data_IF_404769322862
#
_entry.id   IF_404769322862
#
_cell.length_a   1.000
_cell.length_b   1.000
_cell.length_c   1.000
_cell.angle_alpha   90.00
_cell.angle_beta   90.00
_cell.angle_gamma   90.00
#
_symmetry.space_group_name_H-M   'P 1'
#
loop_
_entity.id
_entity.type
_entity.pdbx_description
1 polymer ?
#
# COMPACT_ATOMS: atom_id res chain seq x y z
N UNK A 1 7.57 44.30 -7.05
CA UNK A 1 7.05 42.94 -7.89
C UNK A 1 8.65 42.27 -7.47
N UNK A 2 9.67 42.41 -7.40
CA UNK A 2 11.05 41.76 -6.99
C UNK A 2 10.74 40.81 -5.68
N UNK A 3 9.97 41.50 -4.67
CA UNK A 3 9.68 40.87 -3.54
C UNK A 3 8.81 39.51 -3.73
N UNK A 4 7.70 39.58 -4.26
CA UNK A 4 6.70 38.52 -4.03
C UNK A 4 7.10 37.59 -4.94
N UNK A 5 7.65 37.46 -6.29
CA UNK A 5 8.43 36.23 -6.51
C UNK A 5 10.18 35.92 -5.99
N UNK A 6 10.74 36.72 -5.59
CA UNK A 6 11.51 36.30 -4.75
C UNK A 6 11.40 35.30 -3.42
N UNK A 7 10.12 35.64 -3.01
CA UNK A 7 9.76 35.18 -1.75
C UNK A 7 9.09 33.58 -2.31
N UNK A 8 8.33 33.44 -3.20
CA UNK A 8 7.85 32.13 -4.28
C UNK A 8 9.20 31.49 -4.07
N UNK A 9 9.82 31.79 -4.40
CA UNK A 9 11.10 31.03 -5.25
C UNK A 9 11.71 30.45 -4.38
N UNK A 10 11.93 31.23 -3.27
CA UNK A 10 12.71 31.38 -1.90
C UNK A 10 12.03 29.68 -1.06
N UNK A 11 10.55 29.58 -1.43
CA UNK A 11 9.55 28.69 -0.33
C UNK A 11 9.30 27.54 -1.35
N UNK A 12 9.65 27.84 -2.76
CA UNK A 12 9.51 26.68 -3.34
C UNK A 12 9.96 25.58 -3.64
N UNK A 13 9.67 24.06 -3.14
CA UNK A 13 10.02 23.08 -3.33
C UNK A 13 9.49 22.51 -4.92
N UNK A 14 10.53 22.11 -6.04
CA UNK A 14 10.37 21.30 -6.73
C UNK A 14 11.13 20.11 -6.84
N UNK A 15 10.33 18.66 -7.43
CA UNK A 15 11.30 17.33 -7.70
C UNK A 15 10.75 17.37 -8.97
N UNK A 16 11.99 17.10 -9.68
CA UNK A 16 11.25 16.98 -11.17
C UNK A 16 11.60 15.00 -11.35
N UNK A 17 11.95 14.24 -10.59
CA UNK A 17 12.07 12.77 -10.50
C UNK A 17 10.46 12.56 -10.02
N UNK A 18 10.02 13.15 -9.70
CA UNK A 18 8.35 12.70 -9.50
C UNK A 18 7.58 13.75 -10.25
N UNK A 19 7.88 15.04 -10.91
CA UNK A 19 6.95 15.99 -11.33
C UNK A 19 6.13 16.61 -10.48
N UNK A 20 6.44 16.97 -9.11
CA UNK A 20 5.55 17.59 -8.26
C UNK A 20 6.14 18.82 -7.73
N UNK A 21 5.41 20.09 -7.39
CA UNK A 21 5.79 21.11 -7.18
C UNK A 21 5.17 20.84 -6.01
N UNK A 22 6.02 21.59 -4.61
CA UNK A 22 5.34 21.99 -3.54
C UNK A 22 5.73 23.74 -2.93
N UNK A 23 4.55 24.39 -2.88
CA UNK A 23 4.79 25.76 -2.65
C UNK A 23 4.53 25.93 -1.34
N UNK A 24 5.19 26.79 -0.26
CA UNK A 24 5.20 26.80 0.92
C UNK A 24 5.34 28.82 1.25
N UNK A 25 5.36 29.38 -0.06
CA UNK A 25 5.32 30.74 0.11
C UNK A 25 4.16 31.15 1.62
N UNK A 26 2.93 31.00 1.79
CA UNK A 26 1.87 30.92 2.74
C UNK A 26 1.96 30.03 4.08
N UNK A 27 3.14 29.09 3.76
CA UNK A 27 3.30 28.54 5.31
C UNK A 27 3.85 28.97 6.48
N UNK A 28 4.03 30.31 6.25
CA UNK A 28 4.11 31.06 7.70
C UNK A 28 5.54 30.70 8.06
N UNK A 29 6.50 30.18 7.50
CA UNK A 29 8.18 29.77 7.71
C UNK A 29 9.03 30.56 7.97
N UNK A 30 9.34 30.18 8.78
CA UNK A 30 10.95 31.18 9.15
C UNK A 30 12.16 30.24 9.04
N UNK A 31 13.21 30.72 8.48
CA UNK A 31 14.66 30.47 8.39
C UNK A 31 15.16 30.38 10.35
N UNK A 32 14.81 31.09 11.00
CA UNK A 32 15.71 31.12 12.22
C UNK A 32 14.22 30.05 13.02
N UNK A 33 13.39 29.81 12.99
CA UNK A 33 12.37 28.89 13.78
C UNK A 33 12.65 27.38 13.30
N UNK A 34 12.74 26.93 11.72
CA UNK A 34 13.34 26.44 11.01
C UNK A 34 14.63 25.86 11.73
N UNK A 35 16.12 26.65 11.37
CA UNK A 35 17.09 26.21 12.20
C UNK A 35 16.77 26.23 13.73
N UNK A 36 15.93 26.48 14.38
CA UNK A 36 15.62 25.60 15.91
C UNK A 36 15.17 24.65 16.03
N UNK A 37 14.25 24.10 15.24
CA UNK A 37 13.27 23.43 15.19
C UNK A 37 14.18 22.20 14.59
N UNK A 38 15.61 22.15 13.52
CA UNK A 38 15.90 21.43 13.03
C UNK A 38 16.52 19.72 13.80
N UNK A 39 16.90 19.89 15.07
CA UNK A 39 17.02 18.97 15.60
C UNK A 39 16.01 17.96 16.13
N UNK A 40 14.72 18.61 16.37
CA UNK A 40 13.29 17.69 16.24
C UNK A 40 12.47 16.96 15.02
N UNK A 41 13.06 18.37 13.89
CA UNK A 41 13.17 17.63 12.52
C UNK A 41 13.91 16.37 12.28
N UNK A 42 15.03 15.97 12.62
CA UNK A 42 16.19 14.78 12.29
C UNK A 42 15.36 13.98 13.14
N UNK A 43 15.08 14.02 15.20
CA UNK A 43 14.11 13.49 15.43
C UNK A 43 13.18 12.40 15.23
N UNK A 44 12.22 13.50 14.41
CA UNK A 44 10.75 13.03 13.30
C UNK A 44 11.31 11.72 12.19
N UNK A 45 12.64 12.70 11.49
CA UNK A 45 12.96 11.62 10.70
C UNK A 45 13.84 10.40 11.09
N UNK A 46 13.95 10.40 11.95
CA UNK A 46 15.28 9.11 12.57
C UNK A 46 13.66 7.90 13.65
N UNK A 47 12.62 8.90 13.86
CA UNK A 47 11.40 7.81 14.06
C UNK A 47 10.58 7.37 12.85
N UNK A 48 11.30 8.34 11.93
CA UNK A 48 10.18 7.82 10.89
C UNK A 48 10.98 6.19 10.04
N UNK A 49 12.17 6.44 10.24
CA UNK A 49 13.86 5.44 9.64
C UNK A 49 13.24 4.28 10.31
N UNK A 50 13.22 4.10 12.39
CA UNK A 50 12.42 3.29 12.56
C UNK A 50 11.28 2.69 12.30
N UNK A 51 10.19 3.41 12.67
CA UNK A 51 8.97 3.31 12.07
C UNK A 51 8.84 2.24 10.96
N UNK A 52 9.46 2.46 9.66
CA UNK A 52 9.65 1.71 8.26
C UNK A 52 10.07 0.66 8.51
N UNK A 53 11.25 0.78 9.48
CA UNK A 53 12.05 -0.81 9.75
C UNK A 53 11.54 -1.67 10.69
N UNK A 54 9.76 -1.52 10.87
CA UNK A 54 9.38 -2.52 12.04
C UNK A 54 9.12 -1.88 13.59
N UNK A 55 9.37 -0.74 13.83
CA UNK A 55 9.42 -0.35 15.11
C UNK A 55 7.85 -0.28 15.55
N UNK A 56 7.63 -0.69 16.61
CA UNK A 56 6.02 -1.20 17.28
C UNK A 56 6.03 0.63 17.33
N UNK A 57 5.10 1.33 16.47
CA UNK A 57 4.44 2.73 16.61
C UNK A 57 3.39 2.93 17.47
N UNK A 58 2.49 1.64 17.09
CA UNK A 58 0.96 1.67 18.16
C UNK A 58 1.34 1.18 19.48
N UNK A 59 1.56 2.03 20.42
CA UNK A 59 2.03 1.31 21.77
C UNK A 59 0.34 0.80 22.23
N UNK A 60 -0.42 1.08 21.97
CA UNK A 60 -1.68 0.73 22.58
C UNK A 60 -1.88 -0.28 22.08
N UNK A 61 -1.76 -0.86 20.95
CA UNK A 61 -2.18 -2.45 20.09
C UNK A 61 -0.95 -3.24 20.27
N UNK A 62 0.62 -2.44 20.78
CA UNK A 62 1.60 -3.15 20.45
C UNK A 62 1.83 -3.93 19.03
N UNK A 63 1.38 -3.29 18.03
CA UNK A 63 1.71 -3.52 16.61
C UNK A 63 2.42 -2.74 16.11
N UNK A 64 3.01 -2.83 15.10
CA UNK A 64 3.75 -2.58 13.70
C UNK A 64 3.26 -1.93 12.59
N UNK A 65 3.32 -0.78 12.17
CA UNK A 65 2.69 -0.30 11.04
C UNK A 65 3.65 -0.48 9.92
N UNK A 66 3.31 -0.75 9.25
CA UNK A 66 3.67 -1.61 8.23
C UNK A 66 2.99 -1.36 6.45
N UNK A 67 2.12 -0.91 6.29
CA UNK A 67 1.69 0.08 4.94
C UNK A 67 2.50 -0.02 3.95
N UNK A 68 3.36 0.95 4.42
CA UNK A 68 4.85 0.97 3.31
C UNK A 68 4.95 -0.50 2.66
N UNK A 69 5.33 -1.52 3.21
CA UNK A 69 5.62 -2.69 3.01
C UNK A 69 4.76 -3.40 1.87
N UNK A 70 3.85 -2.63 1.65
CA UNK A 70 2.73 -3.02 0.63
C UNK A 70 2.85 -2.66 -0.84
N UNK A 71 3.42 -1.50 -0.72
CA UNK A 71 4.21 -0.90 -1.88
C UNK A 71 5.63 -0.82 -2.38
N UNK A 72 6.40 -1.47 -1.28
CA UNK A 72 7.85 -2.09 -1.25
C UNK A 72 7.99 -3.27 -0.53
N UNK A 73 7.58 -4.81 -0.92
CA UNK A 73 8.16 -5.87 0.00
C UNK A 73 9.38 -5.69 0.88
N UNK A 74 10.55 -5.77 -0.03
CA UNK A 74 11.44 -5.76 0.51
C UNK A 74 12.27 -5.09 1.69
N UNK A 75 11.06 -3.88 1.82
CA UNK A 75 11.26 -2.90 2.97
C UNK A 75 10.67 -3.85 4.08
N UNK A 76 10.05 -4.69 4.23
CA UNK A 76 9.76 -5.08 4.89
C UNK A 76 10.78 -5.84 6.54
N UNK A 77 10.91 -5.96 7.71
CA UNK A 77 11.75 -5.91 9.02
C UNK A 77 11.70 -7.76 8.93
N UNK A 78 10.68 -8.24 8.35
CA UNK A 78 10.40 -9.98 8.48
C UNK A 78 10.58 -10.50 6.44
N UNK A 79 11.67 -11.44 6.56
CA UNK A 79 11.47 -11.65 4.80
C UNK A 79 10.25 -12.84 4.65
N UNK A 80 9.02 -13.38 6.04
CA UNK A 80 7.97 -14.22 5.81
C UNK A 80 6.64 -12.61 5.17
N UNK A 81 6.98 -11.24 5.82
CA UNK A 81 6.07 -10.04 5.87
C UNK A 81 6.32 -10.21 3.84
N UNK A 82 6.87 -10.31 3.40
CA UNK A 82 7.70 -9.94 2.48
C UNK A 82 6.86 -10.99 1.55
N UNK A 83 6.98 -12.12 1.57
CA UNK A 83 6.62 -13.23 1.05
C UNK A 83 5.08 -12.96 0.97
N UNK A 84 4.59 -13.38 2.47
CA UNK A 84 2.99 -12.65 2.60
C UNK A 84 2.22 -12.00 1.83
N UNK A 85 3.01 -10.81 1.39
CA UNK A 85 3.06 -9.58 0.39
C UNK A 85 2.50 -10.17 -0.72
N UNK A 86 3.41 -10.53 -0.88
CA UNK A 86 3.78 -11.11 -2.60
C UNK A 86 2.35 -12.05 -3.04
N UNK A 87 2.49 -12.91 -2.17
CA UNK A 87 1.63 -14.05 -2.37
C UNK A 87 0.33 -13.72 -1.92
N UNK A 88 -0.40 -12.54 -1.22
CA UNK A 88 -1.48 -12.12 -1.34
C UNK A 88 -1.39 -11.28 -2.66
N UNK A 89 -0.49 -10.33 -3.09
CA UNK A 89 -1.03 -9.28 -4.38
C UNK A 89 -1.08 -10.28 -5.61
N UNK A 90 -1.31 -11.74 -5.95
CA UNK A 90 -1.44 -12.42 -6.96
C UNK A 90 -2.64 -13.57 -6.96
N UNK A 91 -3.43 -13.30 -6.22
CA UNK A 91 -4.54 -13.29 -5.00
C UNK A 91 -5.74 -12.63 -5.90
N UNK A 92 -5.64 -11.19 -5.60
CA UNK A 92 -6.22 -9.88 -5.23
C UNK A 92 -7.03 -9.41 -6.40
N UNK A 93 -7.14 -9.93 -7.56
CA UNK A 93 -7.58 -9.62 -8.68
C UNK A 93 -7.77 -10.65 -9.72
N UNK A 94 -8.98 -11.45 -10.27
CA UNK A 94 -9.01 -12.68 -11.10
C UNK A 94 -8.78 -11.28 -12.60
N UNK A 95 -7.74 -11.64 -13.65
CA UNK A 95 -7.49 -10.81 -14.38
C UNK A 95 -9.13 -10.82 -15.18
N UNK A 96 -8.62 -9.79 -16.08
CA UNK A 96 -9.89 -8.88 -16.91
C UNK A 96 -10.32 -10.20 -17.70
N UNK A 97 -8.98 -10.55 -18.29
CA UNK A 97 -9.29 -12.37 -19.37
C UNK A 97 -10.32 -13.50 -18.33
N UNK A 98 -9.63 -13.54 -17.35
CA UNK A 98 -10.15 -14.68 -16.20
C UNK A 98 -11.60 -14.33 -16.05
N UNK A 99 -11.93 -12.95 -15.78
CA UNK A 99 -13.32 -12.56 -15.61
C UNK A 99 -14.39 -12.61 -16.77
N UNK A 100 -13.70 -12.18 -17.77
CA UNK A 100 -14.54 -12.17 -19.02
C UNK A 100 -15.10 -13.99 -19.75
N UNK A 101 -14.24 -14.83 -19.08
CA UNK A 101 -14.62 -16.26 -19.54
C UNK A 101 -15.22 -16.64 -18.11
N UNK A 102 -14.78 -16.41 -17.27
CA UNK A 102 -16.39 -16.70 -16.13
C UNK A 102 -17.39 -16.30 -16.57
N UNK A 103 -17.50 -15.14 -17.26
CA UNK A 103 -18.85 -14.68 -17.89
C UNK A 103 -19.31 -15.34 -19.01
N UNK A 104 -18.85 -15.91 -19.90
CA UNK A 104 -19.46 -16.80 -20.96
C UNK A 104 -19.36 -18.19 -20.80
N UNK A 105 -19.37 -18.61 -19.31
CA UNK A 105 -19.92 -19.93 -19.10
C UNK A 105 -21.44 -20.26 -18.91
N UNK A 106 -21.78 -20.92 -19.95
CA UNK A 106 -23.33 -21.51 -18.97
C UNK A 106 -23.22 -22.38 -17.47
N UNK A 107 -24.04 -21.97 -16.92
CA UNK A 107 -23.60 -23.03 -15.52
C UNK A 107 -24.53 -24.10 -15.84
N UNK A 108 -24.22 -25.29 -16.70
CA UNK A 108 -24.65 -26.28 -16.47
C UNK A 108 -25.26 -26.54 -15.22
N UNK A 109 -26.17 -26.33 -14.40
CA UNK A 109 -26.83 -27.06 -13.93
C UNK A 109 -27.00 -28.72 -14.00
N UNK A 110 -25.51 -29.34 -14.17
CA UNK A 110 -25.94 -31.04 -14.16
C UNK A 110 -26.07 -31.29 -12.87
N UNK A 111 -27.44 -32.10 -12.64
CA UNK A 111 -28.12 -32.95 -11.62
C UNK A 111 -26.86 -34.03 -11.40
N UNK A 112 -26.11 -34.39 -10.04
CA UNK A 112 -25.33 -34.82 -9.59
C UNK A 112 -25.68 -36.17 -9.69
N UNK A 113 -25.64 -37.57 -10.18
CA UNK A 113 -25.42 -38.50 -9.88
C UNK A 113 -24.55 -39.32 -8.54
N UNK A 114 -25.29 -39.98 -8.12
CA UNK A 114 -24.73 -40.74 -6.72
C UNK A 114 -23.84 -41.09 -6.83
N UNK A 115 -22.66 -41.14 -5.57
CA UNK A 115 -21.71 -41.87 -5.45
C UNK A 115 -21.62 -43.62 -5.66
N UNK A 116 -20.69 -43.30 -6.68
CA UNK A 116 -19.72 -44.53 -6.62
C UNK A 116 -18.60 -44.26 -6.49
N UNK A 117 -18.17 -45.54 -5.13
CA UNK A 117 -16.83 -45.15 -4.40
C UNK A 117 -15.64 -46.10 -5.49
N UNK A 118 -15.05 -45.27 -5.68
CA UNK A 118 -13.12 -44.93 -6.07
C UNK A 118 -12.62 -44.23 -6.16
N UNK A 119 -11.54 -43.34 -5.31
CA UNK A 119 -10.36 -42.84 -6.80
C UNK A 119 -10.50 -41.47 -6.25
N UNK A 120 -9.58 -40.54 -5.08
CA UNK A 120 -8.97 -39.29 -5.31
C UNK A 120 -9.26 -38.37 -6.00
N UNK A 121 -9.55 -37.34 -5.51
CA UNK A 121 -9.27 -35.78 -6.24
C UNK A 121 -9.75 -34.90 -5.55
N UNK A 122 -9.31 -33.44 -5.76
CA UNK A 122 -9.08 -32.48 -4.74
C UNK A 122 -10.55 -32.10 -5.59
N UNK A 123 -11.39 -31.66 -4.53
CA UNK A 123 -12.13 -30.84 -4.73
C UNK A 123 -11.96 -29.55 -4.67
N UNK A 124 -11.68 -28.20 -5.61
CA UNK A 124 -11.89 -26.84 -5.52
C UNK A 124 -13.22 -26.20 -5.48
N UNK A 125 -13.56 -26.02 -3.91
CA UNK A 125 -14.57 -25.32 -4.03
C UNK A 125 -15.00 -24.66 -4.81
N UNK A 126 -16.26 -24.18 -5.80
CA UNK A 126 -16.34 -23.04 -6.54
C UNK A 126 -17.72 -22.36 -5.92
N UNK A 127 -16.94 -21.28 -5.27
CA UNK A 127 -17.44 -20.30 -4.46
C UNK A 127 -18.64 -18.80 -5.52
N UNK A 128 -19.60 -19.81 -5.11
CA UNK A 128 -20.11 -18.43 -6.57
C UNK A 128 -20.29 -16.85 -5.55
N UNK A 129 -20.03 -16.22 -6.96
CA UNK A 129 -19.93 -14.75 -6.35
C UNK A 129 -21.43 -14.15 -6.69
N UNK A 130 -21.96 -14.30 -5.42
CA UNK A 130 -23.57 -13.33 -5.03
C UNK A 130 -22.91 -11.72 -4.76
N UNK A 131 -23.97 -10.85 -5.35
CA UNK A 131 -23.72 -9.81 -5.85
C UNK A 131 -24.39 -9.77 -4.62
N UNK A 132 -23.96 -8.05 -3.88
CA UNK A 132 -25.08 -7.57 -2.80
C UNK A 132 -25.57 -6.08 -3.47
N UNK A 133 -26.68 -5.84 -2.96
CA UNK A 133 -27.33 -4.98 -3.44
C UNK A 133 -27.29 -3.62 -4.26
#
# INVERSE_FOLDING_TARGET
MADALDHYLTWRLYRAELDIELDFADAQLDEPALTANAPRLEAALDALHRIEGGAVANADEGRMVGHYWLRDPERAPDPAIAQAIHDSGGRSRPSPTACAAARSSPTTVGRSPAPSSSGSAAALSARSCSRPP
#
